data_IF_987995770084
#
_entry.id   IF_987995770084
#
_cell.length_a   1.000
_cell.length_b   1.000
_cell.length_c   1.000
_cell.angle_alpha   90.00
_cell.angle_beta   90.00
_cell.angle_gamma   90.00
#
_symmetry.space_group_name_H-M   'P 1'
#
loop_
_entity.id
_entity.type
_entity.pdbx_description
1 polymer ?
#
# COMPACT_ATOMS: atom_id res chain seq x y z
N UNK A 1 -2.88 12.98 -11.34
CA UNK A 1 -1.33 12.61 -10.54
C UNK A 1 -0.10 13.25 -10.32
N UNK A 2 0.66 13.69 -9.67
CA UNK A 2 1.90 14.63 -10.00
C UNK A 2 3.13 13.92 -10.09
N UNK A 3 3.14 12.43 -9.56
CA UNK A 3 4.37 12.01 -9.69
C UNK A 3 4.92 11.34 -10.92
N UNK A 4 6.12 11.79 -10.86
CA UNK A 4 6.67 11.18 -12.36
C UNK A 4 7.09 9.87 -12.06
N UNK A 5 6.76 8.47 -13.46
CA UNK A 5 7.02 7.20 -12.94
C UNK A 5 7.93 6.37 -13.38
N UNK A 6 9.30 6.54 -13.39
CA UNK A 6 10.15 5.67 -14.09
C UNK A 6 10.30 4.22 -13.81
N UNK A 7 9.49 3.69 -15.01
CA UNK A 7 9.21 2.17 -15.00
C UNK A 7 9.54 1.70 -16.01
N UNK A 8 10.75 0.57 -15.24
CA UNK A 8 11.60 -0.36 -16.05
C UNK A 8 12.49 -1.09 -15.58
N UNK A 9 13.35 -1.79 -16.07
CA UNK A 9 14.81 -2.41 -15.97
C UNK A 9 15.96 -1.74 -15.99
N UNK A 10 16.26 -1.40 -14.62
CA UNK A 10 17.23 -0.56 -14.34
C UNK A 10 17.50 1.06 -13.99
N UNK A 11 16.16 1.09 -14.19
CA UNK A 11 15.90 2.39 -13.86
C UNK A 11 16.34 2.95 -12.50
N UNK A 12 16.42 2.14 -11.40
CA UNK A 12 17.40 2.99 -10.66
C UNK A 12 19.07 3.11 -10.35
N UNK A 13 19.54 3.67 -11.75
CA UNK A 13 20.66 3.88 -12.37
C UNK A 13 20.20 5.44 -12.75
N UNK A 14 19.20 6.02 -13.37
CA UNK A 14 18.46 7.25 -13.32
C UNK A 14 18.65 8.26 -12.19
N UNK A 15 19.06 7.61 -10.65
CA UNK A 15 18.90 8.58 -9.88
C UNK A 15 19.85 9.90 -9.69
N UNK A 16 20.98 9.29 -10.17
CA UNK A 16 22.29 10.26 -10.60
C UNK A 16 21.83 11.84 -11.73
N UNK A 17 20.45 11.38 -12.42
CA UNK A 17 20.05 12.26 -13.05
C UNK A 17 18.85 13.03 -12.50
N UNK A 18 18.14 12.84 -11.74
CA UNK A 18 17.39 12.76 -10.78
C UNK A 18 17.58 13.78 -9.68
N UNK A 19 18.13 13.02 -9.20
CA UNK A 19 18.70 13.52 -7.36
C UNK A 19 19.51 15.11 -7.74
N UNK A 20 20.18 15.45 -8.51
CA UNK A 20 20.61 16.48 -8.03
C UNK A 20 19.77 17.88 -8.43
N UNK A 21 18.48 17.70 -8.82
CA UNK A 21 17.42 18.92 -8.56
C UNK A 21 16.79 19.15 -7.62
N UNK A 22 17.36 17.86 -6.32
CA UNK A 22 16.46 17.77 -5.43
C UNK A 22 17.07 18.08 -4.06
N UNK A 23 18.33 18.35 -3.83
CA UNK A 23 19.53 18.53 -3.29
C UNK A 23 20.84 18.69 -3.17
N UNK A 24 21.45 18.43 -1.64
CA UNK A 24 22.39 17.93 -1.63
C UNK A 24 22.65 17.32 -0.07
N UNK A 25 21.23 16.88 0.37
CA UNK A 25 21.31 16.43 1.78
C UNK A 25 20.26 15.36 1.94
N UNK A 26 20.38 13.73 1.78
CA UNK A 26 19.70 13.23 1.51
C UNK A 26 19.24 12.50 2.94
N UNK A 27 17.77 12.15 3.44
CA UNK A 27 17.80 11.28 4.34
C UNK A 27 17.20 9.72 3.50
N UNK A 28 17.64 8.83 3.40
CA UNK A 28 17.13 7.34 3.08
C UNK A 28 16.60 6.77 4.23
N UNK A 29 15.41 6.55 4.00
CA UNK A 29 14.27 5.81 4.78
C UNK A 29 14.26 4.44 4.44
N UNK A 30 14.42 2.81 4.97
CA UNK A 30 14.20 1.99 4.63
C UNK A 30 13.99 0.66 5.78
N UNK A 31 13.67 -0.33 5.69
CA UNK A 31 14.09 -1.32 6.85
C UNK A 31 15.71 -1.94 6.75
N UNK A 32 16.11 -2.69 8.24
CA UNK A 32 17.77 -2.52 8.13
C UNK A 32 17.83 -3.64 6.86
N UNK A 33 19.27 -2.78 6.82
CA UNK A 33 19.92 -2.88 5.35
C UNK A 33 20.48 -4.61 5.35
N UNK A 34 19.82 -5.45 5.50
CA UNK A 34 20.58 -6.88 5.15
C UNK A 34 20.18 -7.84 4.46
N UNK A 35 20.59 -8.99 4.21
CA UNK A 35 20.58 -9.29 2.63
C UNK A 35 20.54 -8.62 1.55
N UNK A 36 19.28 -9.12 0.82
CA UNK A 36 19.36 -8.11 -0.76
C UNK A 36 19.32 -6.64 -0.52
N UNK A 37 18.65 -6.24 0.65
CA UNK A 37 18.74 -4.94 0.37
C UNK A 37 19.82 -4.40 1.13
N UNK A 38 21.05 -4.68 1.65
CA UNK A 38 22.32 -4.16 1.51
C UNK A 38 22.91 -4.14 -0.17
N UNK A 39 22.97 -5.29 -1.08
CA UNK A 39 23.61 -4.60 -2.16
C UNK A 39 22.93 -3.43 -2.87
N UNK A 40 21.52 -3.49 -2.83
CA UNK A 40 21.00 -2.27 -3.19
C UNK A 40 21.15 -0.58 -2.88
N UNK A 41 21.34 -0.65 -1.04
CA UNK A 41 21.89 -0.05 -0.24
C UNK A 41 23.37 0.70 -0.99
N UNK A 42 24.08 -0.04 -0.98
CA UNK A 42 25.18 0.08 -1.50
C UNK A 42 26.08 0.57 -2.95
N UNK A 43 24.58 0.16 -3.45
CA UNK A 43 24.68 0.63 -4.71
C UNK A 43 23.55 2.04 -4.91
N UNK A 44 22.64 2.20 -4.28
CA UNK A 44 22.25 3.63 -4.28
C UNK A 44 23.33 5.04 -3.64
N UNK A 45 23.78 4.22 -2.28
CA UNK A 45 24.91 5.50 -1.48
C UNK A 45 25.48 5.69 -2.72
N UNK A 46 26.74 4.53 -3.17
CA UNK A 46 27.35 5.14 -4.31
C UNK A 46 26.92 6.07 -5.41
N UNK A 47 26.05 5.60 -5.89
CA UNK A 47 25.13 6.82 -6.87
C UNK A 47 25.22 8.41 -6.28
N UNK A 48 25.09 8.42 -5.10
CA UNK A 48 24.41 9.27 -4.58
C UNK A 48 26.08 10.56 -4.01
N UNK A 49 27.09 9.18 -3.62
CA UNK A 49 28.40 10.04 -2.77
C UNK A 49 28.97 10.46 -4.42
N UNK A 50 28.99 9.65 -5.84
CA UNK A 50 29.61 10.10 -7.01
C UNK A 50 29.03 11.41 -7.48
N UNK A 51 27.83 11.83 -6.72
CA UNK A 51 26.91 13.28 -7.42
C UNK A 51 27.31 14.01 -6.52
N UNK A 52 28.09 13.92 -4.99
CA UNK A 52 28.05 14.58 -3.66
C UNK A 52 27.21 15.12 -3.20
N UNK A 53 26.07 14.17 -2.99
CA UNK A 53 24.29 14.29 -2.00
C UNK A 53 25.31 13.43 -0.69
N UNK A 54 25.37 14.34 0.47
CA UNK A 54 25.43 13.85 1.88
C UNK A 54 24.65 12.92 2.47
N UNK A 55 24.65 11.66 2.24
CA UNK A 55 23.43 10.68 2.58
C UNK A 55 23.38 10.12 4.52
N UNK A 56 22.35 10.42 4.61
CA UNK A 56 21.61 9.85 6.19
C UNK A 56 20.50 9.04 5.88
N UNK A 57 20.80 7.99 6.96
CA UNK A 57 20.16 6.22 6.66
C UNK A 57 19.41 6.69 8.58
N UNK A 58 17.79 5.94 7.75
CA UNK A 58 16.60 5.58 8.85
C UNK A 58 16.35 4.56 8.66
N UNK A 59 17.13 3.02 8.92
CA UNK A 59 16.80 1.95 8.83
C UNK A 59 15.67 1.21 9.99
N UNK A 60 15.10 1.91 11.04
CA UNK A 60 14.43 1.42 11.58
C UNK A 60 12.83 1.11 11.05
N UNK A 61 12.38 0.87 9.84
CA UNK A 61 11.00 0.98 9.55
C UNK A 61 10.78 -0.46 9.96
N UNK A 62 9.46 -0.93 10.35
CA UNK A 62 8.65 -2.21 10.44
C UNK A 62 7.93 -2.25 9.81
N UNK A 63 7.57 -3.45 9.61
CA UNK A 63 6.01 -3.66 9.00
C UNK A 63 4.83 -3.76 9.89
N UNK A 64 3.92 -2.89 9.52
CA UNK A 64 2.86 -1.82 9.76
C UNK A 64 3.54 -0.92 10.47
N UNK A 65 4.41 -0.03 10.35
CA UNK A 65 5.02 1.08 10.41
C UNK A 65 4.29 2.00 11.48
N UNK A 66 4.95 2.37 12.51
CA UNK A 66 4.15 2.77 13.75
C UNK A 66 4.82 4.55 13.82
N UNK A 67 3.57 4.71 14.55
CA UNK A 67 3.66 6.99 14.65
C UNK A 67 5.13 6.96 15.93
N UNK A 68 5.63 6.53 16.18
CA UNK A 68 6.74 6.31 17.15
C UNK A 68 8.26 6.13 15.74
N UNK A 69 8.01 5.09 14.95
CA UNK A 69 9.34 5.16 13.74
C UNK A 69 8.87 6.52 12.93
N UNK A 70 7.90 6.91 12.59
CA UNK A 70 7.56 8.27 11.64
C UNK A 70 8.10 9.61 13.07
N UNK A 71 8.09 9.57 13.89
CA UNK A 71 8.89 10.75 14.82
C UNK A 71 10.08 10.69 14.97
N UNK A 72 10.99 9.17 15.00
CA UNK A 72 12.23 9.06 15.14
C UNK A 72 12.34 9.36 13.51
N UNK A 73 11.75 9.51 12.84
CA UNK A 73 12.45 9.28 11.33
C UNK A 73 12.28 11.34 11.11
N UNK A 74 11.32 11.68 10.99
CA UNK A 74 11.20 13.52 11.78
C UNK A 74 12.36 13.90 12.42
N UNK A 75 12.35 13.58 13.71
CA UNK A 75 13.78 13.85 14.17
C UNK A 75 15.32 13.89 13.65
N UNK A 76 15.44 13.43 12.77
CA UNK A 76 16.65 12.55 12.24
C UNK A 76 16.36 13.82 11.14
N UNK A 77 15.69 13.54 10.33
CA UNK A 77 15.15 14.58 8.91
C UNK A 77 15.48 16.18 9.50
N UNK A 78 15.25 16.54 10.66
CA UNK A 78 14.93 17.61 11.40
C UNK A 78 16.62 18.49 11.65
N UNK A 79 16.49 17.35 12.64
CA UNK A 79 18.45 17.75 12.93
C UNK A 79 19.77 17.93 12.01
N UNK A 80 19.30 17.26 10.92
CA UNK A 80 20.19 16.93 9.74
C UNK A 80 19.92 18.02 8.73
N UNK A 81 18.86 18.65 8.82
CA UNK A 81 18.37 19.80 7.59
C UNK A 81 18.28 19.29 6.47
N UNK A 82 17.71 17.65 6.25
CA UNK A 82 17.92 17.68 4.78
C UNK A 82 16.77 18.23 4.04
N UNK A 83 17.06 17.92 2.53
CA UNK A 83 16.83 18.24 1.85
C UNK A 83 15.75 18.06 0.82
N UNK A 84 15.57 16.48 1.01
CA UNK A 84 15.02 15.65 0.21
C UNK A 84 14.67 14.03 1.20
N UNK A 85 13.44 13.05 1.24
CA UNK A 85 13.69 11.67 1.33
C UNK A 85 13.44 10.76 0.59
N UNK A 86 14.39 9.74 0.56
CA UNK A 86 14.01 8.82 -0.52
C UNK A 86 13.80 7.46 0.34
N UNK A 87 12.77 6.94 0.08
CA UNK A 87 12.23 5.65 0.41
C UNK A 87 12.66 4.38 -0.61
N UNK A 88 12.79 3.57 0.77
CA UNK A 88 13.45 2.44 -0.12
C UNK A 88 13.61 0.99 0.23
N UNK A 89 11.92 0.70 -0.39
CA UNK A 89 11.37 -0.58 0.53
C UNK A 89 9.67 -0.71 -0.08
N UNK A 90 9.22 -1.45 0.08
CA UNK A 90 7.99 -1.85 0.04
C UNK A 90 6.78 -0.72 0.75
N UNK A 91 5.50 -0.77 0.97
CA UNK A 91 4.45 -0.31 1.38
C UNK A 91 5.05 0.72 3.00
N UNK A 92 4.92 0.16 3.94
CA UNK A 92 5.29 0.71 4.93
C UNK A 92 6.37 1.51 5.11
N UNK A 93 7.73 1.55 4.29
CA UNK A 93 8.60 2.14 4.16
C UNK A 93 8.18 3.43 3.37
N UNK A 94 7.66 3.37 2.45
CA UNK A 94 6.54 4.19 1.35
C UNK A 94 6.06 5.09 2.19
N UNK A 95 4.96 5.02 2.97
CA UNK A 95 4.05 5.40 3.75
C UNK A 95 5.03 6.12 5.15
N UNK A 96 5.72 5.76 5.64
CA UNK A 96 6.79 5.84 6.54
C UNK A 96 7.71 7.46 6.12
N UNK A 97 8.27 7.01 4.94
CA UNK A 97 9.06 8.41 4.17
C UNK A 97 8.44 9.57 3.35
N UNK A 98 6.92 9.13 3.57
CA UNK A 98 6.17 10.08 2.92
C UNK A 98 5.91 11.05 4.26
N UNK A 99 5.51 10.29 5.66
CA UNK A 99 4.96 10.97 6.74
C UNK A 99 6.56 11.83 7.00
N UNK A 100 7.35 11.47 7.14
CA UNK A 100 8.75 11.98 7.67
C UNK A 100 9.31 12.84 6.59
N UNK A 101 9.23 13.48 5.34
CA UNK A 101 9.01 14.53 4.58
C UNK A 101 8.01 15.19 4.54
N UNK A 102 7.18 14.88 4.90
CA UNK A 102 6.03 15.87 4.77
C UNK A 102 5.55 16.45 6.24
N UNK A 103 5.97 15.63 7.35
CA UNK A 103 6.28 15.93 8.41
C UNK A 103 7.30 16.63 9.25
N UNK A 104 8.20 16.98 8.46
CA UNK A 104 9.48 17.35 9.05
C UNK A 104 8.89 18.70 9.77
N UNK A 105 10.11 19.40 10.87
CA UNK A 105 9.71 20.72 10.80
C UNK A 105 10.73 20.78 12.42
N UNK A 106 10.59 22.12 12.20
CA UNK A 106 12.15 22.69 13.06
C UNK A 106 11.99 22.21 14.53
N UNK A 107 11.21 21.58 15.03
CA UNK A 107 10.81 21.25 16.94
C UNK A 107 10.58 19.99 16.64
N UNK A 108 10.80 19.30 15.51
CA UNK A 108 10.72 17.93 15.72
C UNK A 108 9.46 16.82 16.79
N UNK A 109 8.77 17.62 17.18
CA UNK A 109 7.39 17.24 17.36
C UNK A 109 6.35 17.16 16.64
N UNK A 110 5.47 16.24 16.74
CA UNK A 110 4.52 16.03 16.40
C UNK A 110 3.07 15.80 16.76
N UNK A 111 1.85 16.52 16.62
CA UNK A 111 0.94 16.32 17.00
C UNK A 111 -0.28 15.61 16.43
N UNK A 112 0.15 14.23 17.11
CA UNK A 112 -1.16 13.29 16.23
C UNK A 112 -2.50 13.32 15.53
N UNK A 113 -2.94 14.12 17.12
CA UNK A 113 -4.41 14.49 16.96
C UNK A 113 -4.49 15.52 16.01
N UNK A 114 -3.61 16.34 15.84
CA UNK A 114 -4.11 17.64 15.05
C UNK A 114 -3.89 16.78 13.63
N UNK A 115 -2.27 16.25 13.22
CA UNK A 115 -2.50 15.44 11.93
C UNK A 115 -3.51 14.60 11.59
N UNK A 116 -3.99 13.79 12.13
CA UNK A 116 -5.25 12.93 11.85
C UNK A 116 -6.73 13.86 11.46
N UNK A 117 -7.00 14.80 12.41
CA UNK A 117 -7.78 16.07 12.15
C UNK A 117 -8.11 16.40 11.01
N UNK A 118 -6.69 17.30 10.53
CA UNK A 118 -6.42 17.98 9.04
C UNK A 118 -6.37 17.11 8.35
N UNK A 119 -5.96 16.06 8.33
CA UNK A 119 -5.60 15.36 7.49
C UNK A 119 -6.23 14.04 7.00
N UNK A 120 -7.25 14.01 7.33
CA UNK A 120 -7.87 12.80 7.58
C UNK A 120 -9.09 12.46 5.72
N UNK A 121 -8.77 13.66 5.09
CA UNK A 121 -10.11 13.29 3.65
C UNK A 121 -9.33 13.81 2.25
N UNK A 122 -8.80 12.86 1.72
CA UNK A 122 -8.38 12.63 0.68
C UNK A 122 -8.31 13.63 -0.35
N UNK A 123 -9.65 14.56 -0.30
CA UNK A 123 -10.39 15.66 -1.50
C UNK A 123 -10.48 16.94 -0.70
N UNK A 124 -9.78 16.84 0.36
CA UNK A 124 -9.73 18.18 1.22
C UNK A 124 -8.65 18.66 0.79
N UNK A 125 -8.86 20.23 0.02
CA UNK A 125 -7.47 20.67 -0.38
C UNK A 125 -7.43 21.55 1.21
N UNK A 126 -5.66 21.79 1.46
CA UNK A 126 -5.13 22.24 2.83
C UNK A 126 -3.67 22.52 2.19
N UNK A 127 -3.09 22.89 3.53
CA UNK A 127 -1.94 23.82 2.86
C UNK A 127 -0.90 22.86 3.23
N UNK A 128 0.18 22.60 2.39
CA UNK A 128 1.58 21.65 2.84
C UNK A 128 2.42 22.40 4.34
N UNK A 129 2.47 21.31 5.40
CA UNK A 129 3.78 21.89 6.09
C UNK A 129 5.17 22.74 5.73
N UNK A 130 5.30 23.83 6.40
CA UNK A 130 6.02 24.95 5.58
C UNK A 130 7.51 24.14 5.15
N UNK A 131 7.66 23.16 6.13
CA UNK A 131 8.85 22.45 6.02
C UNK A 131 9.40 20.89 5.65
N UNK A 132 8.50 20.65 5.05
CA UNK A 132 8.18 19.75 4.51
C UNK A 132 8.91 19.44 3.03
N UNK A 133 9.23 18.51 2.80
CA UNK A 133 10.41 18.28 1.91
C UNK A 133 9.85 17.24 0.49
N UNK A 134 10.61 17.45 -0.47
CA UNK A 134 10.26 16.35 -1.46
C UNK A 134 10.53 15.07 -0.69
N UNK A 135 9.85 13.86 -1.24
CA UNK A 135 10.09 12.52 -1.12
C UNK A 135 9.88 11.93 -2.69
N UNK A 136 10.89 11.03 -2.89
CA UNK A 136 11.56 10.22 -3.79
C UNK A 136 11.39 8.84 -3.72
N UNK A 137 10.04 7.79 -4.28
CA UNK A 137 10.31 6.03 -4.13
C UNK A 137 10.49 5.76 -4.83
N UNK A 138 11.23 4.53 -4.08
CA UNK A 138 12.19 3.58 -4.95
C UNK A 138 11.28 2.16 -4.52
N UNK A 139 10.58 1.81 -5.17
CA UNK A 139 9.29 0.62 -5.09
C UNK A 139 10.10 -0.95 -5.13
N UNK A 140 10.39 -1.29 -4.08
CA UNK A 140 10.76 -3.07 -4.00
C UNK A 140 9.69 -4.31 -4.10
N UNK A 141 8.36 -4.08 -3.79
CA UNK A 141 7.56 -4.79 -3.83
C UNK A 141 6.25 -4.27 -4.57
N UNK A 142 5.76 -5.09 -5.25
CA UNK A 142 3.96 -4.82 -5.60
C UNK A 142 3.08 -5.18 -5.28
N UNK A 143 2.17 -4.15 -4.82
CA UNK A 143 1.26 -4.52 -3.18
C UNK A 143 0.49 -3.12 -3.20
N UNK A 144 0.99 -2.12 -2.41
CA UNK A 144 0.39 -0.77 -1.65
C UNK A 144 0.07 -0.21 -2.65
N UNK A 145 0.56 0.53 -3.63
CA UNK A 145 0.62 1.11 -5.04
C UNK A 145 1.05 2.39 -4.20
N UNK A 146 1.75 2.74 -3.09
CA UNK A 146 1.83 3.65 -2.33
C UNK A 146 3.08 5.09 -3.11
N UNK A 147 3.87 4.10 -3.88
CA UNK A 147 4.29 4.94 -4.93
C UNK A 147 3.65 6.05 -5.94
N UNK A 148 2.44 5.53 -6.15
CA UNK A 148 1.43 6.42 -6.62
C UNK A 148 0.25 7.19 -5.96
N UNK A 149 0.48 6.83 -4.28
CA UNK A 149 -0.81 7.46 -4.10
C UNK A 149 -0.36 9.07 -3.18
N UNK A 150 -1.34 10.16 -2.53
CA UNK A 150 -1.60 10.64 -1.62
C UNK A 150 -1.61 10.11 -0.27
N UNK A 151 -1.85 8.70 0.29
CA UNK A 151 -1.99 8.51 1.53
C UNK A 151 -0.80 8.11 2.02
N UNK A 152 -0.82 7.66 3.01
CA UNK A 152 0.39 7.08 4.03
C UNK A 152 -0.74 6.71 5.49
N UNK A 153 -0.15 5.29 5.52
CA UNK A 153 -1.05 4.48 6.57
C UNK A 153 0.07 4.50 7.48
N UNK A 154 -0.37 4.99 9.18
CA UNK A 154 1.05 4.11 10.64
C UNK A 154 -0.76 3.50 11.25
N UNK A 155 0.41 3.02 11.97
CA UNK A 155 0.04 2.82 13.40
C UNK A 155 0.06 3.13 14.89
N UNK A 156 -1.06 3.49 15.28
CA UNK A 156 -0.81 4.03 16.88
C UNK A 156 -1.02 2.62 17.78
N UNK A 157 0.18 1.53 18.38
CA UNK A 157 -0.22 0.88 19.04
C UNK A 157 -0.92 0.82 20.11
N UNK A 158 -0.57 2.09 20.75
CA UNK A 158 -1.03 1.82 22.45
C UNK A 158 -3.03 2.27 22.20
N UNK A 159 -3.37 3.04 21.06
CA UNK A 159 -5.17 3.28 20.73
C UNK A 159 -5.57 2.14 19.87
N UNK A 160 -4.77 0.99 19.66
CA UNK A 160 -4.67 -0.29 19.00
C UNK A 160 -5.52 0.30 17.32
N UNK A 161 -5.00 1.29 16.72
CA UNK A 161 -5.25 1.46 15.38
C UNK A 161 -4.96 2.39 14.28
N UNK A 162 -5.05 1.82 13.06
CA UNK A 162 -4.67 1.97 11.81
C UNK A 162 -4.68 3.60 11.99
N UNK A 163 -4.03 4.76 11.11
CA UNK A 163 -4.11 5.77 10.78
C UNK A 163 -3.73 6.06 9.62
N UNK A 164 -4.40 6.69 8.59
CA UNK A 164 -4.40 6.98 7.41
C UNK A 164 -4.23 8.63 7.17
N UNK A 165 -3.14 9.22 6.60
CA UNK A 165 -3.43 10.58 6.59
C UNK A 165 -3.05 10.98 5.09
N UNK A 166 -4.29 11.60 4.22
CA UNK A 166 -4.30 12.23 3.18
C UNK A 166 -3.94 13.51 2.48
N UNK A 167 -2.99 14.11 1.89
CA UNK A 167 -2.14 15.08 1.02
C UNK A 167 -2.02 14.88 -0.23
N UNK A 168 -1.93 15.82 -0.68
CA UNK A 168 -1.52 16.15 -2.22
C UNK A 168 0.00 16.15 -2.16
N UNK A 169 0.71 16.68 -0.80
CA UNK A 169 2.05 16.75 -0.63
C UNK A 169 2.74 15.53 -0.26
N UNK A 170 1.71 14.11 -0.20
CA UNK A 170 2.55 13.14 0.24
C UNK A 170 2.52 12.11 -1.00
N UNK A 171 2.24 12.58 -2.12
CA UNK A 171 3.09 12.30 -3.82
C UNK A 171 4.18 11.95 -3.57
N UNK A 172 4.96 10.87 -3.92
CA UNK A 172 6.02 11.19 -4.50
C UNK A 172 6.61 11.90 -5.60
N UNK A 173 7.51 12.77 -5.71
CA UNK A 173 7.70 13.83 -6.69
C UNK A 173 8.07 12.73 -8.07
N UNK A 174 9.01 11.50 -7.43
CA UNK A 174 9.28 10.78 -8.84
C UNK A 174 9.65 9.39 -7.80
N UNK A 175 8.91 8.52 -8.43
CA UNK A 175 8.83 7.02 -8.40
C UNK A 175 9.55 6.23 -9.56
N UNK A 176 10.62 5.15 -8.66
CA UNK A 176 11.61 4.28 -9.67
C UNK A 176 10.74 3.07 -9.36
N UNK A 177 10.49 2.67 -10.40
CA UNK A 177 9.50 1.10 -10.13
C UNK A 177 10.38 -0.09 -11.72
N UNK A 178 11.13 -0.40 -10.59
CA UNK A 178 12.91 -1.40 -11.19
C UNK A 178 11.94 -2.55 -10.82
N UNK A 179 11.45 -3.48 -11.97
CA UNK A 179 11.22 -5.07 -11.42
C UNK A 179 12.55 -5.73 -11.17
N UNK A 180 13.65 -5.55 -11.28
CA UNK A 180 14.81 -5.98 -10.81
C UNK A 180 15.23 -6.18 -9.02
N UNK A 181 14.57 -4.89 -8.54
CA UNK A 181 14.36 -4.44 -7.29
C UNK A 181 13.69 -6.05 -6.32
N UNK A 182 12.69 -5.92 -7.18
CA UNK A 182 11.85 -6.93 -6.57
C UNK A 182 11.70 -8.39 -6.69
N UNK A 183 13.12 -9.06 -7.52
CA UNK A 183 13.70 -10.11 -7.72
C UNK A 183 13.35 -11.18 -6.21
N UNK A 184 14.00 -10.61 -5.18
CA UNK A 184 14.27 -11.27 -3.82
C UNK A 184 12.89 -11.35 -2.95
N UNK A 185 12.20 -10.67 -3.55
CA UNK A 185 10.39 -10.73 -2.28
C UNK A 185 10.14 -12.39 -2.33
N UNK A 186 10.04 -12.56 -1.46
CA UNK A 186 9.82 -14.31 -0.78
C UNK A 186 8.33 -14.34 -1.25
N UNK A 187 7.97 -15.56 -1.92
CA UNK A 187 6.26 -15.69 -2.37
C UNK A 187 5.53 -15.70 -1.37
N UNK A 188 5.70 -15.84 0.18
CA UNK A 188 4.98 -15.45 0.32
C UNK A 188 4.41 -14.24 1.33
N UNK A 189 5.24 -12.91 1.03
CA UNK A 189 5.13 -11.70 0.73
C UNK A 189 4.46 -11.24 -0.69
N UNK A 190 4.63 -11.97 -1.65
CA UNK A 190 4.23 -12.13 -2.64
C UNK A 190 2.97 -11.98 -2.94
N UNK A 191 2.65 -12.83 -2.08
CA UNK A 191 1.01 -13.30 -2.23
C UNK A 191 0.13 -12.20 -1.47
N UNK A 192 0.44 -11.35 -0.07
CA UNK A 192 -0.17 -10.68 0.65
C UNK A 192 -0.29 -9.30 -0.38
N UNK A 193 1.09 -9.08 -0.86
CA UNK A 193 1.18 -7.80 -0.99
C UNK A 193 0.21 -7.68 -2.93
N UNK A 194 0.49 -9.10 -3.33
CA UNK A 194 -0.35 -8.88 -5.06
C UNK A 194 -1.48 -8.75 -5.11
N UNK A 195 -2.41 -9.93 -3.75
CA UNK A 195 -3.57 -9.75 -3.45
C UNK A 195 -4.08 -8.34 -2.70
N UNK A 196 -3.55 -7.25 -2.55
CA UNK A 196 -3.65 -6.13 -2.07
C UNK A 196 -3.99 -5.19 -3.15
N UNK A 197 -2.75 -5.25 -4.11
CA UNK A 197 -2.90 -4.63 -5.94
C UNK A 197 -4.38 -5.36 -6.73
N UNK A 198 -4.47 -6.80 -6.58
CA UNK A 198 -6.13 -6.89 -6.82
C UNK A 198 -7.14 -6.03 -6.32
N UNK A 199 -7.30 -6.54 -4.77
CA UNK A 199 -8.43 -5.39 -3.98
C UNK A 199 -8.19 -3.62 -4.18
N UNK A 200 -6.79 -2.96 -4.16
CA UNK A 200 -7.21 -1.45 -4.49
C UNK A 200 -7.63 -1.42 -5.93
N UNK A 201 -7.65 -2.59 -7.00
CA UNK A 201 -8.14 -2.22 -8.56
C UNK A 201 -9.62 -2.45 -8.23
N UNK A 202 -10.05 -3.77 -7.55
CA UNK A 202 -10.93 -4.13 -7.73
C UNK A 202 -12.26 -3.07 -7.14
N UNK A 203 -11.81 -2.67 -5.93
CA UNK A 203 -13.00 -2.05 -4.91
C UNK A 203 -12.69 -0.28 -5.42
N UNK A 204 -11.72 0.44 -5.67
CA UNK A 204 -11.94 1.35 -6.66
C UNK A 204 -12.66 1.48 -7.77
N UNK A 205 -12.84 0.14 -8.65
CA UNK A 205 -14.02 -0.02 -9.83
C UNK A 205 -15.22 0.02 -8.92
N UNK A 206 -15.40 -0.96 -7.80
CA UNK A 206 -16.50 -1.06 -6.97
C UNK A 206 -17.04 0.14 -6.72
N UNK A 207 -16.46 0.98 -6.09
CA UNK A 207 -16.30 2.30 -5.40
C UNK A 207 -17.50 3.53 -6.05
N UNK A 208 -17.96 4.43 -5.31
CA UNK A 208 -18.92 5.36 -6.23
C UNK A 208 -17.95 6.45 -6.72
N UNK A 209 -17.04 6.54 -6.50
CA UNK A 209 -15.79 7.72 -7.21
C UNK A 209 -14.77 7.00 -8.67
N UNK A 210 -15.58 5.81 -9.01
CA UNK A 210 -15.07 5.11 -10.21
C UNK A 210 -15.45 5.94 -11.60
N UNK A 211 -14.69 6.05 -12.10
CA UNK A 211 -14.87 6.96 -13.94
C UNK A 211 -13.93 5.71 -15.08
N UNK A 212 -14.68 6.31 -15.76
CA UNK A 212 -14.29 5.57 -17.34
C UNK A 212 -12.34 5.32 -17.17
N UNK A 213 -11.67 6.30 -17.05
CA UNK A 213 -10.02 6.29 -16.90
C UNK A 213 -9.59 5.13 -15.40
N UNK A 214 -10.32 5.05 -14.34
CA UNK A 214 -10.00 4.18 -13.34
C UNK A 214 -10.64 3.01 -13.96
N UNK A 215 -11.91 2.65 -14.13
CA UNK A 215 -12.42 1.43 -15.01
C UNK A 215 -11.54 0.89 -15.51
N UNK A 216 -10.90 1.49 -16.76
CA UNK A 216 -9.75 1.05 -17.07
C UNK A 216 -8.40 0.27 -17.04
N UNK A 217 -8.42 1.08 -16.17
CA UNK A 217 -6.61 0.96 -15.44
C UNK A 217 -7.39 -0.32 -14.65
N UNK A 218 -8.26 -0.20 -13.92
CA UNK A 218 -8.91 -1.08 -12.59
C UNK A 218 -9.00 -2.78 -13.96
N UNK A 219 -9.26 -2.85 -14.74
CA UNK A 219 -9.71 -4.31 -15.66
C UNK A 219 -8.54 -4.49 -15.94
N UNK A 220 -7.63 -3.91 -16.69
CA UNK A 220 -6.08 -4.11 -16.98
C UNK A 220 -5.44 -4.62 -15.95
N UNK A 221 -5.70 -3.97 -14.10
CA UNK A 221 -4.40 -4.78 -13.33
C UNK A 221 -5.04 -6.03 -12.92
N UNK A 222 -6.27 -6.50 -12.94
CA UNK A 222 -7.20 -6.77 -12.17
C UNK A 222 -6.71 -8.62 -13.36
N UNK A 223 -6.06 -8.04 -14.56
CA UNK A 223 -6.34 -9.33 -15.70
C UNK A 223 -4.87 -9.74 -15.33
N UNK A 224 -3.91 -8.77 -15.09
CA UNK A 224 -2.84 -9.38 -14.66
C UNK A 224 -2.64 -10.09 -13.17
N UNK A 225 -3.57 -9.24 -12.39
CA UNK A 225 -3.28 -10.42 -10.82
C UNK A 225 -3.66 -11.51 -11.34
N UNK A 226 -4.68 -11.75 -12.00
CA UNK A 226 -5.08 -12.86 -12.53
C UNK A 226 -4.24 -13.75 -12.77
N UNK A 227 -3.46 -13.85 -13.96
CA UNK A 227 -2.41 -13.73 -14.48
C UNK A 227 -1.19 -13.91 -14.24
N UNK A 228 -0.73 -13.70 -13.64
CA UNK A 228 0.61 -13.04 -13.06
C UNK A 228 1.05 -13.45 -11.44
N UNK A 229 0.30 -13.47 -10.47
CA UNK A 229 0.38 -13.44 -9.01
C UNK A 229 0.80 -14.87 -9.14
N UNK A 230 -0.35 -15.65 -9.42
CA UNK A 230 0.01 -17.34 -9.89
C UNK A 230 1.40 -17.58 -9.91
N UNK A 231 1.70 -17.13 -11.25
CA UNK A 231 3.11 -17.51 -11.88
C UNK A 231 4.09 -16.85 -10.82
N UNK A 232 4.18 -15.60 -10.62
CA UNK A 232 5.29 -15.12 -9.62
C UNK A 232 5.49 -15.68 -8.52
N UNK A 233 4.69 -16.32 -7.94
CA UNK A 233 4.17 -16.88 -6.50
C UNK A 233 4.92 -18.41 -6.73
N UNK A 234 5.21 -19.42 -8.20
CA UNK A 234 5.94 -20.43 -8.51
C UNK A 234 7.04 -20.09 -9.07
N UNK A 235 7.62 -18.70 -9.71
CA UNK A 235 8.70 -18.60 -9.93
C UNK A 235 9.10 -17.11 -9.53
N UNK A 236 9.47 -17.07 -8.90
CA UNK A 236 9.64 -15.56 -7.66
C UNK A 236 10.78 -14.63 -8.40
N UNK A 237 11.78 -15.20 -9.26
CA UNK A 237 12.97 -14.56 -10.12
C UNK A 237 12.75 -14.53 -11.16
N UNK A 238 11.69 -14.64 -11.26
CA UNK A 238 11.46 -14.26 -13.28
C UNK A 238 10.82 -12.79 -13.29
N UNK A 239 12.03 -12.15 -14.10
CA UNK A 239 11.70 -10.82 -14.73
C UNK A 239 10.63 -10.67 -15.01
N UNK A 240 9.79 -11.16 -15.67
CA UNK A 240 8.78 -10.83 -16.60
C UNK A 240 7.40 -10.70 -15.95
N UNK A 241 7.37 -11.61 -15.22
CA UNK A 241 6.48 -11.78 -13.73
C UNK A 241 6.16 -10.61 -13.46
N UNK A 242 7.56 -10.39 -12.66
CA UNK A 242 7.62 -9.46 -11.49
C UNK A 242 7.38 -8.08 -12.31
N UNK A 243 7.90 -7.81 -13.66
CA UNK A 243 7.37 -6.51 -14.46
C UNK A 243 5.62 -6.49 -14.30
N UNK A 244 5.48 -7.72 -14.66
CA UNK A 244 4.05 -7.75 -14.82
C UNK A 244 3.10 -6.85 -13.65
N UNK A 245 3.60 -7.65 -12.24
CA UNK A 245 2.92 -7.39 -11.02
C UNK A 245 3.67 -6.14 -10.50
N UNK A 246 4.62 -5.91 -11.01
CA UNK A 246 5.14 -4.36 -10.83
C UNK A 246 4.17 -3.04 -11.62
N UNK A 247 3.42 -3.60 -13.02
CA UNK A 247 2.77 -2.50 -13.39
C UNK A 247 1.52 -2.96 -13.17
N UNK A 248 0.91 -4.07 -12.80
CA UNK A 248 -0.48 -4.24 -12.00
C UNK A 248 -0.52 -3.33 -10.57
N UNK A 249 0.79 -2.89 -10.15
CA UNK A 249 0.38 -2.15 -8.94
C UNK A 249 0.53 -0.58 -8.69
N UNK A 250 1.80 -0.41 -10.24
CA UNK A 250 0.97 1.14 -10.64
C UNK A 250 -0.05 1.40 -10.66
N UNK A 251 -0.51 0.57 -11.65
CA UNK A 251 -1.89 0.50 -11.74
C UNK A 251 -2.86 0.89 -11.02
N UNK A 252 -3.24 -0.23 -9.90
CA UNK A 252 -4.08 -0.32 -9.01
C UNK A 252 -3.30 0.94 -8.00
N UNK A 253 -3.00 1.31 -7.70
CA UNK A 253 -1.98 2.69 -6.99
C UNK A 253 -2.84 4.01 -7.46
N UNK A 254 -3.02 4.14 -8.79
CA UNK A 254 -3.27 5.16 -9.58
C UNK A 254 -5.24 4.97 -9.58
N UNK A 255 -5.78 3.69 -9.52
CA UNK A 255 -6.80 3.74 -9.18
C UNK A 255 -7.74 4.08 -7.92
N UNK A 256 -6.60 3.17 -7.03
CA UNK A 256 -6.65 3.79 -5.41
C UNK A 256 -6.82 5.89 -4.95
N UNK A 257 -6.03 6.42 -5.71
CA UNK A 257 -5.68 7.78 -5.65
C UNK A 257 -6.88 8.41 -6.20
N UNK A 258 -7.57 7.80 -7.17
CA UNK A 258 -9.05 8.41 -7.66
C UNK A 258 -10.37 8.06 -7.88
N UNK A 259 -9.90 6.78 -7.04
CA UNK A 259 -11.62 6.30 -6.98
C UNK A 259 -11.60 5.52 -5.98
N UNK A 260 -10.56 5.36 -5.03
CA UNK A 260 -10.72 5.03 -3.28
C UNK A 260 -10.71 3.93 -3.21
N UNK A 261 -10.69 3.03 -2.20
CA UNK A 261 -11.02 1.59 -1.95
C UNK A 261 -12.57 1.89 -1.04
N UNK A 262 -13.05 0.45 -0.98
CA UNK A 262 -14.17 0.06 -0.06
C UNK A 262 -14.43 -0.78 0.85
N UNK A 263 -14.71 -1.35 1.28
CA UNK A 263 -15.32 -2.26 2.45
C UNK A 263 -14.05 -2.78 3.15
N UNK A 264 -13.60 -3.73 2.10
CA UNK A 264 -12.35 -4.60 2.52
C UNK A 264 -11.25 -3.97 3.56
N UNK A 265 -10.92 -2.52 2.83
CA UNK A 265 -9.37 -1.92 3.24
C UNK A 265 -10.40 -1.46 4.48
N UNK A 266 -11.02 -0.59 5.17
CA UNK A 266 -11.29 -0.41 6.40
C UNK A 266 -11.34 -1.59 7.14
N UNK A 267 -11.95 -2.55 6.82
CA UNK A 267 -12.50 -3.94 8.01
C UNK A 267 -10.79 -4.66 7.85
N UNK A 268 -10.11 -4.45 6.51
CA UNK A 268 -8.81 -5.06 6.75
C UNK A 268 -8.17 -3.99 7.99
N UNK A 269 -8.21 -2.47 8.36
CA UNK A 269 -7.24 -2.13 8.69
C UNK A 269 -7.56 -2.18 10.55
N UNK A 270 -8.70 -2.34 10.34
CA UNK A 270 -9.45 -2.71 12.04
C UNK A 270 -9.01 -4.04 12.96
N UNK A 271 -8.80 -4.91 12.14
CA UNK A 271 -7.99 -6.43 12.29
C UNK A 271 -6.49 -6.26 12.51
N UNK A 272 -5.56 -5.18 11.19
CA UNK A 272 -4.20 -4.89 11.71
C UNK A 272 -3.70 -3.92 12.29
N UNK A 273 -4.98 -3.41 13.38
CA UNK A 273 -5.02 -2.16 14.23
C UNK A 273 -5.05 -2.96 15.55
N UNK A 274 -5.43 -4.04 15.75
CA UNK A 274 -5.85 -4.31 16.98
C UNK A 274 -5.29 -6.25 16.72
N UNK A 275 -4.23 -6.44 15.97
CA UNK A 275 -3.61 -7.51 15.60
C UNK A 275 -2.35 -7.11 14.67
N UNK A 276 -1.72 -6.41 15.18
CA UNK A 276 -0.47 -6.03 13.88
C UNK A 276 0.39 -6.62 13.71
N UNK A 277 0.52 -7.97 14.05
CA UNK A 277 1.44 -9.00 13.69
C UNK A 277 0.51 -9.52 12.20
N UNK A 278 -0.23 -9.55 11.73
CA UNK A 278 -1.37 -10.17 10.82
C UNK A 278 -0.74 -9.33 9.10
N UNK A 279 -0.33 -9.13 8.37
CA UNK A 279 -0.08 -8.52 7.47
C UNK A 279 -1.23 -8.25 6.66
N UNK A 280 -1.01 -6.98 5.87
CA UNK A 280 -2.47 -5.85 5.40
C UNK A 280 -3.17 -7.28 4.50
N UNK A 281 -2.02 -7.89 3.35
CA UNK A 281 -3.06 -8.39 2.41
C UNK A 281 -3.54 -9.58 2.97
N UNK A 282 -2.96 -10.09 4.33
CA UNK A 282 -3.77 -11.87 4.82
C UNK A 282 -5.13 -10.61 5.26
N UNK A 283 -4.80 -9.54 6.37
CA UNK A 283 -6.23 -8.91 6.82
C UNK A 283 -7.38 -8.62 5.48
N UNK A 284 -7.16 -8.46 4.77
CA UNK A 284 -7.95 -8.09 3.35
C UNK A 284 -8.33 -9.81 3.58
N UNK A 285 -7.59 -10.95 2.74
CA UNK A 285 -8.07 -12.06 2.73
C UNK A 285 -9.02 -12.46 3.46
N UNK A 286 -9.22 -11.95 4.67
CA UNK A 286 -9.70 -12.75 5.46
C UNK A 286 -11.41 -12.49 5.66
N UNK A 287 -11.25 -11.06 5.42
CA UNK A 287 -13.08 -10.31 5.28
C UNK A 287 -13.45 -9.89 3.67
N UNK A 288 -12.49 -10.76 2.59
CA UNK A 288 -12.84 -11.11 0.87
C UNK A 288 -14.01 -11.82 0.57
N UNK A 289 -14.10 -12.96 1.07
CA UNK A 289 -15.00 -14.18 0.94
C UNK A 289 -16.63 -13.50 1.54
N UNK A 290 -16.63 -12.89 2.24
CA UNK A 290 -17.81 -12.23 2.78
C UNK A 290 -18.17 -11.43 2.30
N UNK A 291 -17.35 -10.40 1.97
CA UNK A 291 -17.91 -9.19 1.25
C UNK A 291 -17.88 -9.36 -0.28
N UNK A 292 -17.42 -10.20 -1.01
CA UNK A 292 -17.67 -10.37 -2.42
C UNK A 292 -18.88 -11.07 -2.24
N UNK A 293 -20.08 -11.71 -1.42
CA UNK A 293 -21.07 -12.65 -1.16
C UNK A 293 -21.78 -11.10 -1.17
N UNK A 294 -21.53 -10.35 -0.53
CA UNK A 294 -22.77 -8.82 -0.12
C UNK A 294 -22.64 -8.47 -1.35
N UNK A 295 -21.05 -7.91 -2.39
CA UNK A 295 -21.11 -6.84 -3.22
C UNK A 295 -22.33 -7.22 -4.15
N UNK A 296 -21.41 -8.96 -4.63
CA UNK A 296 -22.50 -9.01 -5.56
C UNK A 296 -23.81 -9.54 -5.58
N UNK A 297 -24.27 -9.39 -4.30
CA UNK A 297 -25.69 -9.35 -4.62
C UNK A 297 -26.46 -7.86 -4.65
N UNK A 298 -25.85 -6.50 -4.00
CA UNK A 298 -26.25 -5.66 -3.99
C UNK A 298 -25.93 -4.47 -5.51
N UNK A 299 -24.34 -4.90 -6.39
CA UNK A 299 -23.96 -4.68 -7.67
C UNK A 299 -24.01 -5.35 -8.61
N UNK A 300 -24.72 -6.53 -9.28
CA UNK A 300 -24.21 -7.61 -10.29
C UNK A 300 -23.76 -7.18 -11.38
N UNK A 301 -24.46 -6.10 -11.66
CA UNK A 301 -23.87 -5.39 -12.99
C UNK A 301 -22.45 -4.81 -12.86
N UNK A 302 -21.83 -4.79 -11.98
CA UNK A 302 -20.26 -4.35 -12.20
C UNK A 302 -19.23 -5.98 -12.06
N UNK A 303 -19.96 -6.84 -11.19
CA UNK A 303 -19.74 -8.35 -11.36
C UNK A 303 -19.30 -8.28 -13.05
N UNK A 304 -20.56 -8.83 -13.25
CA UNK A 304 -20.58 -9.16 -14.99
C UNK A 304 -20.11 -8.25 -16.05
N UNK A 305 -19.64 -6.94 -15.44
CA UNK A 305 -18.97 -5.94 -16.31
C UNK A 305 -17.16 -6.66 -16.47
N UNK A 306 -17.32 -7.16 -15.17
CA UNK A 306 -15.87 -7.73 -15.02
C UNK A 306 -15.63 -8.88 -15.48
N UNK A 307 -16.46 -9.73 -14.91
CA UNK A 307 -16.63 -11.64 -15.84
C UNK A 307 -16.18 -11.19 -17.19
N UNK A 308 -17.13 -9.76 -18.27
CA UNK A 308 -16.87 -9.96 -20.10
C UNK A 308 -15.24 -9.51 -19.87
N UNK A 309 -14.99 -8.47 -19.07
CA UNK A 309 -13.98 -8.00 -19.31
C UNK A 309 -12.56 -8.46 -19.17
N UNK A 310 -12.88 -9.82 -18.15
CA UNK A 310 -11.50 -10.60 -17.86
C UNK A 310 -12.05 -11.75 -18.63
N UNK A 311 -13.00 -11.86 -19.42
CA UNK A 311 -13.33 -12.93 -20.41
C UNK A 311 -13.60 -14.38 -19.83
N UNK A 312 -13.75 -14.06 -18.51
CA UNK A 312 -14.67 -15.23 -17.56
C UNK A 312 -15.94 -15.71 -17.92
N UNK A 313 -16.93 -14.51 -18.30
CA UNK A 313 -18.18 -14.86 -18.93
C UNK A 313 -17.97 -15.77 -20.37
N UNK A 314 -16.82 -15.88 -20.96
CA UNK A 314 -16.59 -17.16 -22.19
C UNK A 314 -16.60 -18.64 -21.90
N UNK A 315 -16.12 -18.75 -20.26
CA UNK A 315 -15.32 -20.18 -19.80
C UNK A 315 -16.51 -20.34 -18.73
N UNK A 316 -17.70 -19.46 -18.74
CA UNK A 316 -18.64 -19.88 -17.74
C UNK A 316 -18.31 -19.77 -16.40
N UNK A 317 -17.24 -19.54 -16.11
CA UNK A 317 -16.76 -18.93 -14.48
C UNK A 317 -17.00 -17.72 -14.06
N UNK A 318 -17.76 -17.92 -12.46
CA UNK A 318 -18.62 -16.32 -11.91
C UNK A 318 -17.03 -15.85 -11.43
N UNK A 319 -16.83 -14.47 -11.49
CA UNK A 319 -16.12 -13.73 -10.71
C UNK A 319 -15.81 -14.41 -9.56
N UNK A 320 -16.62 -14.31 -8.54
CA UNK A 320 -16.65 -14.75 -6.88
C UNK A 320 -15.70 -16.02 -6.82
N UNK A 321 -16.00 -16.57 -8.24
CA UNK A 321 -15.37 -18.41 -7.71
C UNK A 321 -13.85 -18.26 -8.00
N UNK A 322 -13.93 -16.95 -9.08
CA UNK A 322 -12.28 -16.71 -9.57
C UNK A 322 -11.33 -16.34 -8.49
N UNK A 323 -11.87 -15.18 -7.99
CA UNK A 323 -11.20 -14.48 -6.88
C UNK A 323 -11.36 -15.22 -5.67
N UNK A 324 -12.04 -16.14 -5.22
CA UNK A 324 -11.62 -17.34 -4.23
C UNK A 324 -10.61 -18.67 -4.30
N UNK A 325 -10.93 -18.63 -5.79
CA UNK A 325 -9.88 -19.59 -6.67
C UNK A 325 -8.52 -19.13 -6.76
N UNK A 326 -8.06 -17.80 -6.68
CA UNK A 326 -7.02 -17.08 -6.93
C UNK A 326 -6.42 -17.18 -5.02
N UNK A 327 -7.57 -16.62 -4.21
CA UNK A 327 -7.06 -16.86 -2.93
C UNK A 327 -6.83 -18.14 -2.23
N UNK A 328 -7.15 -19.55 -2.81
CA UNK A 328 -6.64 -20.57 -2.42
C UNK A 328 -5.66 -20.88 -3.46
N UNK A 329 -5.13 -20.51 -4.28
CA UNK A 329 -3.84 -20.79 -5.58
C UNK A 329 -2.34 -20.31 -4.77
N UNK A 330 -2.84 -18.61 -4.09
CA UNK A 330 -1.95 -17.94 -3.66
C UNK A 330 -1.75 -18.26 -1.80
N UNK A 331 -2.30 -19.03 -1.31
CA UNK A 331 -2.74 -19.95 -0.06
C UNK A 331 -3.01 -18.70 1.30
N UNK A 332 -3.79 -18.15 0.98
CA UNK A 332 -4.71 -16.53 1.60
C UNK A 332 -5.48 -16.94 1.46
N UNK A 333 -6.24 -18.21 1.35
CA UNK A 333 -7.97 -18.58 1.45
C UNK A 333 -8.10 -18.33 3.10
N UNK A 334 -7.39 -19.46 3.41
CA UNK A 334 -7.58 -19.63 5.31
C UNK A 334 -6.76 -18.92 5.94
N UNK A 335 -6.81 -17.71 5.93
CA UNK A 335 -5.97 -16.06 6.52
C UNK A 335 -6.43 -16.40 7.97
N UNK A 336 -7.73 -16.40 8.05
CA UNK A 336 -8.18 -16.57 9.56
C UNK A 336 -7.75 -17.70 10.65
N UNK A 337 -7.72 -18.82 10.22
CA UNK A 337 -7.08 -19.51 10.46
C UNK A 337 -6.07 -19.81 10.78
N UNK A 338 -5.02 -19.58 9.79
CA UNK A 338 -3.42 -19.54 10.61
C UNK A 338 -3.39 -18.07 11.14
N UNK A 339 -4.05 -17.04 11.44
CA UNK A 339 -3.91 -15.76 12.22
C UNK A 339 -3.47 -15.71 13.51
N UNK A 340 -3.93 -16.79 14.35
CA UNK A 340 -3.92 -17.07 15.70
C UNK A 340 -4.94 -15.85 16.10
N UNK A 341 -5.85 -15.56 15.60
CA UNK A 341 -6.62 -14.20 16.50
C UNK A 341 -7.27 -14.79 17.46
N UNK A 342 -6.85 -14.19 18.93
CA UNK A 342 -7.54 -14.62 20.00
C UNK A 342 -8.89 -14.56 19.83
N UNK A 343 -9.68 -14.92 20.93
CA UNK A 343 -11.49 -14.89 21.46
C UNK A 343 -11.40 -12.91 22.04
N UNK A 344 -10.57 -12.75 22.48
CA UNK A 344 -10.38 -11.34 22.91
C UNK A 344 -10.02 -10.25 22.07
N UNK A 345 -9.58 -10.65 21.11
CA UNK A 345 -9.37 -9.81 19.76
C UNK A 345 -10.39 -9.51 19.06
N UNK A 346 -10.87 -11.18 18.27
CA UNK A 346 -12.03 -11.29 18.15
C UNK A 346 -13.38 -10.07 18.36
N UNK A 347 -13.44 -10.43 20.16
CA UNK A 347 -15.08 -9.64 20.89
C UNK A 347 -13.90 -7.75 19.78
N UNK A 348 -12.70 -7.56 20.71
CA UNK A 348 -12.24 -5.92 20.00
C UNK A 348 -12.50 -5.42 18.49
N UNK A 349 -12.35 -6.90 17.50
CA UNK A 349 -12.68 -6.83 16.09
C UNK A 349 -14.17 -5.84 16.15
N UNK A 350 -15.17 -7.07 16.52
CA UNK A 350 -16.76 -7.39 16.13
C UNK A 350 -17.16 -5.80 17.12
N UNK A 351 -16.61 -5.32 17.81
CA UNK A 351 -17.38 -4.48 18.96
C UNK A 351 -16.69 -3.47 18.62
N UNK A 352 -15.95 -2.99 17.98
CA UNK A 352 -14.96 -1.45 16.60
C UNK A 352 -16.31 -0.46 16.33
N UNK A 353 -15.88 0.62 16.79
CA UNK A 353 -16.83 1.65 16.61
C UNK A 353 -16.79 2.26 15.05
N UNK A 354 -15.89 1.98 14.44
CA UNK A 354 -15.76 2.23 12.97
C UNK A 354 -16.81 1.69 12.28
N UNK A 355 -17.28 0.51 12.60
CA UNK A 355 -18.03 -0.44 11.95
C UNK A 355 -19.50 -0.48 11.95
N UNK A 356 -19.74 0.70 12.88
CA UNK A 356 -21.33 1.90 13.07
C UNK A 356 -21.08 2.64 12.14
N UNK A 357 -19.82 3.53 12.15
CA UNK A 357 -19.76 4.88 10.94
C UNK A 357 -19.50 4.54 9.39
N UNK A 358 -19.04 3.87 9.37
CA UNK A 358 -18.37 3.38 7.86
C UNK A 358 -19.20 3.20 6.89
N UNK A 359 -20.29 3.03 6.88
CA UNK A 359 -21.90 3.45 6.21
C UNK A 359 -22.97 2.93 7.13
N UNK A 360 -23.24 4.00 7.99
CA UNK A 360 -24.68 4.01 8.90
C UNK A 360 -25.99 3.07 8.34
N UNK A 361 -26.27 3.77 6.95
CA UNK A 361 -27.18 3.11 6.65
C UNK A 361 -27.77 1.18 6.70
N UNK A 362 -25.87 1.17 6.89
CA UNK A 362 -25.56 -0.52 6.47
C UNK A 362 -25.25 -1.24 7.77
N UNK A 363 -24.78 -0.50 8.61
CA UNK A 363 -24.36 -1.02 9.64
C UNK A 363 -24.14 -2.56 10.39
N UNK A 364 -25.75 -3.05 10.45
CA UNK A 364 -26.32 -4.12 10.56
C UNK A 364 -25.16 -4.78 9.20
N UNK A 365 -25.18 -4.95 8.18
CA UNK A 365 -24.62 -5.90 7.31
C UNK A 365 -22.90 -6.16 7.23
N UNK A 366 -22.64 -4.74 7.48
CA UNK A 366 -21.08 -4.40 7.63
C UNK A 366 -20.47 -4.95 9.21
N UNK A 367 -21.18 -5.60 9.91
CA UNK A 367 -21.14 -6.25 11.13
C UNK A 367 -21.10 -7.24 10.93
N UNK A 368 -22.16 -8.06 10.17
CA UNK A 368 -22.25 -9.43 10.15
C UNK A 368 -21.02 -9.56 8.65
N UNK A 369 -20.67 -8.89 7.69
CA UNK A 369 -19.54 -9.35 7.30
C UNK A 369 -18.43 -9.35 8.10
N UNK A 370 -18.23 -8.59 9.02
CA UNK A 370 -16.99 -8.68 9.91
C UNK A 370 -17.02 -10.07 10.54
N UNK A 371 -18.41 -10.56 11.39
CA UNK A 371 -18.30 -11.69 12.24
C UNK A 371 -18.16 -13.00 11.68
N UNK A 372 -18.76 -12.95 9.95
CA UNK A 372 -18.82 -14.12 9.69
C UNK A 372 -17.67 -14.35 9.25
N UNK A 373 -16.80 -13.31 8.74
CA UNK A 373 -14.70 -13.46 8.27
C UNK A 373 -13.91 -14.06 9.57
N UNK A 374 -14.72 -13.77 10.71
CA UNK A 374 -14.28 -14.11 11.84
C UNK A 374 -14.35 -15.71 12.51
N UNK A 375 -15.16 -16.27 11.69
CA UNK A 375 -15.48 -18.02 11.93
C UNK A 375 -14.99 -18.75 11.54
#
# INVERSE_FOLDING_TARGET
MPTQIRFGKGRINELKEIIPSYGKKCLIVSRPFNGSLKKLYEKINKILEDIGVSTFVYDGIVPNPTIDGVNEGVKIASENNIDFVLGVGGGSVMDSAKLIAFLKNKDSKINWNEVTKKYNNPFKISEKPKDAVPFIAISTTSGSGSHCTQAAVVSDLEKKEKITVFHSGLFPSVAIVDPELMLTVPSKVSSATGFDVFAHAFESYLGNLTSPLTEKMSFEAINLVFEYLPKVINDPENINYRSKMAWADTLAGMCLSNGGADLPHPLGEIIGGICPRISHGETLAIVYPEFLNYKENISPQKFSLIEKETGLEKIGQSLTLKINTLLKEINLYDSFNYSNISSNEIKLISNHPLLDILQPENSSEIKNIMNNSLK
#
